data_IF_381261252476
#
_entry.id   IF_381261252476
#
_cell.length_a   1.000
_cell.length_b   1.000
_cell.length_c   1.000
_cell.angle_alpha   90.00
_cell.angle_beta   90.00
_cell.angle_gamma   90.00
#
_symmetry.space_group_name_H-M   'P 1'
#
loop_
_entity.id
_entity.type
_entity.pdbx_description
1 polymer ?
#
# COMPACT_ATOMS: atom_id res chain seq x y z
N UNK A 1 -31.10 -1.30 -15.65
CA UNK A 1 -31.59 -1.93 -14.01
C UNK A 1 -30.38 -1.91 -13.14
N UNK A 2 -30.56 -0.93 -12.30
CA UNK A 2 -30.31 -0.20 -10.93
C UNK A 2 -29.99 -1.67 -10.23
N UNK A 3 -28.70 -2.56 -9.61
CA UNK A 3 -28.40 -3.51 -9.22
C UNK A 3 -28.26 -2.75 -7.45
N UNK A 4 -28.57 -3.85 -6.01
CA UNK A 4 -28.66 -3.16 -4.85
C UNK A 4 -27.74 -4.67 -4.35
N UNK A 5 -27.00 -4.70 -3.31
CA UNK A 5 -26.49 -5.61 -2.69
C UNK A 5 -25.92 -4.70 -1.47
N UNK A 6 -25.96 -5.46 -0.30
CA UNK A 6 -25.41 -5.24 1.11
C UNK A 6 -24.34 -6.02 1.89
N UNK A 7 -23.21 -5.45 2.27
CA UNK A 7 -22.57 -6.28 3.06
C UNK A 7 -21.91 -5.00 4.27
N UNK A 8 -20.83 -5.88 5.19
CA UNK A 8 -21.13 -5.21 6.46
C UNK A 8 -19.65 -3.74 6.12
N UNK A 9 -18.91 -4.32 5.23
CA UNK A 9 -17.62 -3.43 4.77
C UNK A 9 -17.84 -3.43 3.20
N UNK A 10 -17.50 -2.34 3.24
CA UNK A 10 -17.30 -1.75 1.29
C UNK A 10 -15.46 -0.95 1.45
N UNK A 11 -14.65 -1.67 0.73
CA UNK A 11 -13.64 -1.01 0.30
C UNK A 11 -13.41 -0.64 -0.89
N UNK A 12 -12.80 1.09 -1.17
CA UNK A 12 -13.02 1.56 -2.29
C UNK A 12 -11.36 1.57 -2.28
N UNK A 13 -10.84 0.83 -3.51
CA UNK A 13 -9.84 0.56 -4.02
C UNK A 13 -8.95 -0.19 -3.51
N UNK A 14 -8.13 -1.35 -4.30
CA UNK A 14 -7.43 -2.80 -4.06
C UNK A 14 -5.75 -2.37 -4.37
N UNK A 15 -5.14 -1.31 -3.76
CA UNK A 15 -3.51 -1.08 -3.37
C UNK A 15 -3.74 -1.91 -1.82
N UNK A 16 -2.62 -1.89 -1.76
CA UNK A 16 -1.86 -2.90 -0.12
C UNK A 16 -2.75 -2.21 1.16
N UNK A 17 -3.17 -0.91 1.25
CA UNK A 17 -4.14 -0.33 2.26
C UNK A 17 -5.40 -0.97 2.04
N UNK A 18 -6.03 -1.10 0.91
CA UNK A 18 -7.22 -1.52 0.38
C UNK A 18 -7.56 -2.60 1.16
N UNK A 19 -6.44 -3.80 0.20
CA UNK A 19 -6.41 -4.87 0.58
C UNK A 19 -6.15 -5.60 1.86
N UNK A 20 -5.17 -4.96 2.82
CA UNK A 20 -4.86 -5.13 4.21
C UNK A 20 -6.33 -4.74 5.11
N UNK A 21 -6.79 -3.87 4.57
CA UNK A 21 -8.30 -3.96 5.12
C UNK A 21 -8.98 -4.94 5.19
N UNK A 22 -9.21 -5.30 3.99
CA UNK A 22 -10.68 -6.11 3.75
C UNK A 22 -10.16 -7.58 3.80
N UNK A 23 -8.89 -8.05 3.88
CA UNK A 23 -8.31 -9.41 4.85
C UNK A 23 -8.71 -9.24 5.92
N UNK A 24 -8.38 -7.75 6.61
CA UNK A 24 -8.58 -7.85 8.22
C UNK A 24 -9.82 -7.91 9.04
N UNK A 25 -10.69 -7.25 8.08
CA UNK A 25 -12.54 -7.38 8.04
C UNK A 25 -12.99 -8.63 7.74
N UNK A 26 -12.54 -9.55 6.77
CA UNK A 26 -13.11 -10.37 6.62
C UNK A 26 -12.00 -11.58 7.27
N UNK A 27 -11.30 -11.79 8.25
CA UNK A 27 -10.93 -12.61 9.21
C UNK A 27 -11.59 -11.96 10.33
N UNK A 28 -11.76 -11.41 10.56
CA UNK A 28 -12.70 -10.61 11.58
C UNK A 28 -14.33 -11.14 11.24
N UNK A 29 -14.92 -11.78 10.70
CA UNK A 29 -16.01 -12.39 9.80
C UNK A 29 -16.96 -11.45 9.28
N UNK A 30 -16.37 -10.12 8.61
CA UNK A 30 -17.30 -9.46 8.04
C UNK A 30 -17.71 -9.74 6.73
N UNK A 31 -18.38 -9.50 5.66
CA UNK A 31 -18.90 -9.72 4.62
C UNK A 31 -18.22 -8.40 4.09
N UNK A 32 -17.62 -8.61 2.75
CA UNK A 32 -16.48 -7.46 2.47
C UNK A 32 -16.68 -7.73 0.83
N UNK A 33 -16.74 -6.42 0.38
CA UNK A 33 -16.97 -6.01 -1.14
C UNK A 33 -15.82 -4.53 -1.08
N UNK A 34 -14.71 -5.62 -2.17
CA UNK A 34 -13.72 -4.49 -2.53
C UNK A 34 -14.12 -3.92 -4.04
N UNK A 35 -14.45 -2.34 -4.27
CA UNK A 35 -14.71 -2.31 -5.43
C UNK A 35 -13.29 -1.51 -5.85
N UNK A 36 -12.57 -1.51 -7.20
CA UNK A 36 -11.51 -0.87 -7.86
C UNK A 36 -12.38 -0.68 -9.47
N UNK A 37 -11.64 0.45 -9.49
CA UNK A 37 -11.87 1.24 -10.60
C UNK A 37 -11.55 1.07 -12.05
N UNK A 38 -10.22 0.42 -11.69
CA UNK A 38 -9.80 -0.09 -13.02
C UNK A 38 -10.11 -1.96 -13.44
N UNK A 39 -9.72 -2.00 -14.43
CA UNK A 39 -10.03 -3.74 -14.66
C UNK A 39 -9.01 -4.42 -13.79
N UNK A 40 -7.91 -4.53 -13.15
CA UNK A 40 -6.96 -4.98 -12.67
C UNK A 40 -6.80 -4.12 -11.29
N UNK A 41 -6.13 -5.46 -10.34
CA UNK A 41 -6.23 -4.84 -8.67
C UNK A 41 -4.51 -4.79 -8.94
N UNK A 42 -4.28 -3.58 -7.39
CA UNK A 42 -3.28 -3.67 -6.94
C UNK A 42 -2.54 -1.94 -6.78
N UNK A 43 -3.04 -1.34 -8.10
CA UNK A 43 -2.95 0.37 -7.81
C UNK A 43 -1.28 0.64 -8.20
N UNK A 44 -0.91 1.87 -7.63
CA UNK A 44 0.55 2.39 -7.42
C UNK A 44 1.51 0.99 -6.54
N UNK A 45 0.50 0.63 -5.86
CA UNK A 45 1.41 -0.78 -4.72
C UNK A 45 2.10 -1.96 -5.16
N UNK A 46 1.34 -2.18 -6.43
CA UNK A 46 1.95 -3.18 -7.61
C UNK A 46 2.97 -3.03 -8.62
N UNK A 47 3.17 -1.62 -8.56
CA UNK A 47 4.71 -1.13 -9.07
C UNK A 47 5.59 -0.82 -8.11
N UNK A 48 5.48 -1.00 -6.84
CA UNK A 48 5.83 -0.33 -5.86
C UNK A 48 7.26 -1.14 -5.81
N UNK A 49 8.64 -0.93 -5.25
CA UNK A 49 9.49 -2.05 -4.52
C UNK A 49 9.29 -2.76 -3.54
N UNK A 50 7.71 -2.50 -3.30
CA UNK A 50 7.03 -3.57 -1.71
C UNK A 50 7.91 -3.43 -0.72
N UNK A 51 8.93 -2.57 -0.24
CA UNK A 51 9.43 -2.13 0.67
C UNK A 51 8.03 -1.24 1.72
N UNK A 52 7.98 -1.78 3.02
CA UNK A 52 7.75 -1.16 4.25
C UNK A 52 8.38 -0.93 5.74
N UNK A 53 8.45 0.21 5.97
CA UNK A 53 9.08 1.29 7.03
C UNK A 53 8.51 0.52 8.37
N UNK A 54 8.62 -0.40 8.84
CA UNK A 54 8.29 -1.00 9.98
C UNK A 54 9.46 -1.30 11.16
N UNK A 55 9.78 -0.52 12.22
CA UNK A 55 10.53 -0.17 13.16
C UNK A 55 10.27 -1.57 13.95
N UNK A 56 11.25 -2.62 14.89
CA UNK A 56 11.39 -3.05 15.64
C UNK A 56 9.89 -4.56 15.30
N UNK A 57 10.21 -4.33 14.22
CA UNK A 57 9.21 -5.22 13.38
C UNK A 57 9.64 -7.22 13.60
N UNK A 58 9.10 -7.72 13.75
CA UNK A 58 9.37 -9.13 14.73
C UNK A 58 11.11 -9.94 13.26
N UNK A 59 10.85 -9.87 11.88
CA UNK A 59 12.12 -10.16 11.26
C UNK A 59 13.23 -9.63 12.06
N UNK A 60 13.43 -8.30 12.16
CA UNK A 60 15.06 -7.55 12.47
C UNK A 60 14.84 -7.83 13.86
N UNK A 61 14.36 -8.30 14.46
CA UNK A 61 14.18 -8.68 16.19
C UNK A 61 14.81 -10.47 16.27
N UNK A 62 14.39 -11.34 15.29
CA UNK A 62 14.62 -12.65 15.06
C UNK A 62 15.99 -12.55 14.66
N UNK A 63 16.60 -11.21 13.69
CA UNK A 63 18.17 -11.21 13.74
C UNK A 63 18.97 -10.95 14.91
N UNK A 64 18.30 -10.38 15.60
CA UNK A 64 19.25 -9.68 17.30
C UNK A 64 19.35 -8.29 17.07
N UNK A 65 19.00 -7.66 16.28
CA UNK A 65 18.66 -6.29 15.94
C UNK A 65 17.53 -5.53 17.36
N UNK A 66 18.37 -5.05 18.13
CA UNK A 66 17.10 -4.33 19.36
C UNK A 66 17.10 -2.90 18.98
N UNK A 67 16.35 -2.44 18.63
CA UNK A 67 15.95 -0.72 18.57
C UNK A 67 15.71 -0.58 19.83
N UNK A 68 15.96 0.82 20.42
CA UNK A 68 15.36 1.51 21.44
C UNK A 68 14.23 1.90 21.36
N UNK A 69 13.45 2.15 21.79
CA UNK A 69 11.84 2.23 21.82
C UNK A 69 11.78 3.69 21.40
N UNK A 70 12.45 4.82 21.61
CA UNK A 70 12.20 6.01 21.10
C UNK A 70 12.88 6.24 19.71
N UNK A 71 13.58 5.89 19.62
CA UNK A 71 14.74 5.84 18.21
C UNK A 71 13.73 5.90 16.89
N UNK A 72 13.17 5.22 16.47
CA UNK A 72 11.97 5.98 15.60
C UNK A 72 11.14 6.70 15.86
N UNK A 73 10.68 6.99 16.79
CA UNK A 73 9.78 8.39 16.71
C UNK A 73 10.93 9.51 17.01
N UNK A 74 11.96 9.42 17.69
CA UNK A 74 13.45 10.42 17.42
C UNK A 74 13.45 10.87 15.90
N UNK A 75 13.72 10.04 15.56
CA UNK A 75 13.85 10.40 13.77
C UNK A 75 12.96 11.16 13.00
N UNK A 76 11.32 10.21 13.24
CA UNK A 76 10.20 10.79 12.53
C UNK A 76 9.64 12.21 13.08
N UNK A 77 10.22 12.47 14.03
CA UNK A 77 9.90 13.75 14.36
C UNK A 77 11.39 14.63 14.01
N UNK A 78 12.07 14.79 13.55
CA UNK A 78 13.54 15.16 13.17
C UNK A 78 13.43 15.48 11.32
N UNK A 79 12.97 14.21 10.97
CA UNK A 79 12.32 14.70 9.99
C UNK A 79 11.30 15.59 9.16
N UNK A 80 10.09 15.49 10.17
CA UNK A 80 8.92 16.13 10.12
C UNK A 80 8.91 17.88 10.81
N UNK A 81 10.26 18.14 10.41
CA UNK A 81 11.25 19.63 11.01
C UNK A 81 10.45 19.88 12.86
N UNK A 82 10.38 18.94 13.56
CA UNK A 82 9.90 18.86 14.72
C UNK A 82 8.42 19.01 15.30
N UNK A 83 7.70 18.16 13.74
CA UNK A 83 6.33 18.76 14.20
C UNK A 83 5.62 17.49 15.35
N UNK A 84 4.59 18.01 16.31
CA UNK A 84 4.69 17.14 17.41
C UNK A 84 3.62 15.69 16.67
N UNK A 85 4.44 14.13 17.06
CA UNK A 85 3.62 13.39 16.57
C UNK A 85 2.22 12.89 17.09
N UNK A 86 1.09 13.28 15.71
CA UNK A 86 -0.22 12.76 15.80
C UNK A 86 -0.15 11.45 16.65
N UNK A 87 -2.11 11.47 17.09
CA UNK A 87 -2.30 9.75 17.09
C UNK A 87 -1.98 8.71 16.04
N UNK A 88 -1.96 9.49 15.05
CA UNK A 88 -1.82 8.51 13.53
C UNK A 88 -0.42 8.08 13.41
N UNK A 89 0.96 8.67 13.82
CA UNK A 89 2.43 8.25 14.20
C UNK A 89 2.68 7.43 15.10
N UNK A 90 1.65 7.75 16.40
CA UNK A 90 2.04 6.95 17.15
C UNK A 90 1.56 5.33 17.30
N UNK A 91 -0.15 5.58 16.61
CA UNK A 91 -0.34 4.55 16.15
C UNK A 91 0.60 3.42 15.08
N UNK A 92 0.95 3.89 14.18
CA UNK A 92 1.43 3.26 12.81
C UNK A 92 2.98 2.42 13.80
N UNK A 93 4.11 3.38 14.65
CA UNK A 93 5.25 2.97 15.22
C UNK A 93 4.17 1.98 16.53
N UNK A 94 3.29 1.66 17.12
CA UNK A 94 2.40 0.76 17.58
C UNK A 94 2.47 -0.27 17.15
N UNK A 95 1.48 -0.39 16.12
CA UNK A 95 0.54 -1.32 15.47
C UNK A 95 1.60 -1.84 14.47
N UNK A 96 2.29 -1.30 14.01
CA UNK A 96 3.48 -1.81 12.66
C UNK A 96 3.60 -3.05 12.90
N UNK A 97 4.49 -3.09 14.04
CA UNK A 97 5.03 -4.66 14.47
C UNK A 97 3.83 -5.75 14.68
N UNK A 98 2.99 -5.44 15.11
CA UNK A 98 1.64 -6.09 15.35
C UNK A 98 1.21 -6.83 14.44
N UNK A 99 1.05 -5.86 13.07
CA UNK A 99 0.71 -6.07 11.84
C UNK A 99 1.19 -6.98 10.81
N UNK A 100 2.50 -7.04 10.87
CA UNK A 100 3.91 -7.81 10.44
C UNK A 100 3.36 -9.10 10.99
N UNK A 101 3.25 -9.40 12.44
CA UNK A 101 2.88 -10.19 13.26
C UNK A 101 1.90 -11.44 12.57
N UNK A 102 0.53 -10.22 12.33
CA UNK A 102 -0.79 -10.56 12.23
C UNK A 102 -0.99 -11.42 10.72
N UNK A 103 0.13 -10.56 9.71
CA UNK A 103 -0.01 -11.06 8.16
C UNK A 103 0.88 -12.20 7.68
N UNK A 104 1.85 -12.50 8.60
CA UNK A 104 2.88 -13.85 9.20
C UNK A 104 2.17 -15.11 9.24
N UNK A 105 1.30 -14.92 10.37
CA UNK A 105 0.35 -15.72 11.38
C UNK A 105 -0.79 -16.17 10.37
N UNK A 106 -1.61 -15.27 10.04
CA UNK A 106 -2.83 -15.45 9.40
C UNK A 106 -3.14 -15.38 8.20
N UNK A 107 -1.69 -15.04 7.15
CA UNK A 107 -2.54 -15.26 5.85
C UNK A 107 -1.45 -15.65 5.04
N UNK A 108 -1.59 -15.57 3.38
CA UNK A 108 -0.57 -15.62 2.70
C UNK A 108 0.89 -14.58 2.76
N UNK A 109 0.72 -13.47 3.61
CA UNK A 109 1.23 -12.67 2.98
C UNK A 109 2.45 -13.05 3.64
N UNK A 110 3.96 -13.20 3.30
CA UNK A 110 5.14 -13.52 4.01
C UNK A 110 6.18 -12.38 3.43
N UNK A 111 6.90 -12.11 4.36
CA UNK A 111 8.26 -11.03 4.52
C UNK A 111 9.51 -11.67 4.57
N UNK A 112 10.27 -10.67 3.58
CA UNK A 112 11.45 -10.85 3.72
C UNK A 112 12.13 -9.71 4.99
N UNK A 113 13.40 -10.28 5.48
CA UNK A 113 14.17 -9.20 6.44
C UNK A 113 14.50 -8.08 5.25
N UNK A 114 14.31 -6.69 5.47
CA UNK A 114 15.23 -5.94 5.02
C UNK A 114 16.14 -5.24 5.88
N UNK A 115 16.69 -5.74 6.72
CA UNK A 115 17.76 -5.40 8.11
C UNK A 115 18.48 -4.31 7.70
N UNK A 116 19.27 -4.56 6.26
CA UNK A 116 20.60 -4.31 5.92
C UNK A 116 19.80 -2.81 5.03
N UNK A 117 18.63 -2.11 5.07
CA UNK A 117 18.21 -1.62 4.38
C UNK A 117 18.56 0.24 5.23
N UNK A 118 19.83 1.07 5.08
CA UNK A 118 19.36 2.35 5.98
C UNK A 118 18.33 3.12 5.61
N UNK A 119 18.14 3.99 6.69
CA UNK A 119 17.29 5.12 6.23
C UNK A 119 18.07 6.20 5.62
N UNK A 120 16.98 7.18 4.70
CA UNK A 120 17.49 8.01 4.01
C UNK A 120 18.37 8.98 4.03
N UNK A 121 18.06 9.73 5.59
CA UNK A 121 18.96 10.65 5.84
C UNK A 121 19.57 10.05 7.41
N UNK A 122 20.66 10.69 7.19
CA UNK A 122 21.56 10.48 8.76
C UNK A 122 21.20 11.40 9.85
N UNK A 123 20.21 11.79 10.17
CA UNK A 123 19.71 12.80 11.64
C UNK A 123 19.53 11.84 12.74
N UNK A 124 19.16 12.51 13.51
CA UNK A 124 18.99 12.09 15.12
C UNK A 124 18.07 10.89 15.17
N UNK A 125 18.33 9.66 15.01
CA UNK A 125 17.35 8.48 14.94
C UNK A 125 17.29 7.66 14.26
N UNK A 126 18.30 7.98 13.01
CA UNK A 126 18.65 7.46 11.94
C UNK A 126 18.99 5.56 12.37
N UNK A 127 18.61 4.45 11.61
CA UNK A 127 19.21 3.31 12.06
C UNK A 127 20.02 3.00 9.99
N UNK A 128 20.90 2.21 10.62
CA UNK A 128 21.58 1.45 8.91
C UNK A 128 20.71 0.22 8.93
N UNK A 129 19.62 0.03 9.48
CA UNK A 129 19.14 -1.37 9.14
C UNK A 129 17.73 -1.10 10.37
N UNK A 130 17.45 -2.44 9.86
CA UNK A 130 16.88 -3.27 10.98
C UNK A 130 15.16 -2.72 11.07
N UNK A 131 14.89 -1.48 9.93
CA UNK A 131 13.15 -0.67 9.69
C UNK A 131 12.60 -1.50 8.86
N UNK A 132 13.19 -2.05 7.68
CA UNK A 132 12.85 -2.51 6.33
C UNK A 132 12.29 -3.60 6.28
N UNK A 133 11.14 -3.95 6.04
CA UNK A 133 10.63 -5.70 5.47
C UNK A 133 9.95 -5.14 3.84
N UNK A 134 10.52 -6.55 3.02
CA UNK A 134 9.37 -6.46 1.87
C UNK A 134 8.50 -7.90 1.88
N UNK A 135 7.81 -7.76 1.09
CA UNK A 135 7.22 -8.86 0.54
C UNK A 135 8.02 -10.33 0.07
N UNK A 136 7.98 -11.58 0.45
CA UNK A 136 8.81 -12.74 -0.05
C UNK A 136 7.78 -12.56 -1.70
N UNK A 137 8.82 -12.77 -2.83
CA UNK A 137 8.60 -13.57 -3.75
C UNK A 137 7.36 -14.41 -4.09
N UNK A 138 6.82 -13.94 -4.49
CA UNK A 138 5.34 -15.02 -5.15
C UNK A 138 4.92 -15.58 -6.69
N UNK A 139 4.52 -16.88 -5.97
CA UNK A 139 4.37 -17.72 -7.30
C UNK A 139 2.89 -17.71 -7.48
N UNK A 140 2.46 -16.76 -8.89
CA UNK A 140 1.47 -16.28 -9.66
C UNK A 140 0.64 -17.60 -9.55
N UNK A 141 0.63 -18.50 -10.00
CA UNK A 141 -0.05 -19.76 -10.30
C UNK A 141 -0.76 -19.89 -8.98
N UNK A 142 -0.32 -19.30 -8.30
CA UNK A 142 -1.82 -19.90 -6.93
C UNK A 142 -2.52 -18.67 -6.66
N UNK A 143 -2.48 -18.01 -7.68
CA UNK A 143 -3.96 -16.93 -8.41
C UNK A 143 -4.93 -17.73 -9.08
N UNK A 144 -4.50 -18.65 -9.55
CA UNK A 144 -5.62 -19.06 -10.37
C UNK A 144 -6.24 -17.99 -11.44
N UNK A 145 -6.87 -18.15 -12.28
CA UNK A 145 -7.58 -16.90 -13.06
C UNK A 145 -7.21 -15.49 -12.55
N UNK A 146 -7.29 -14.99 -10.96
CA UNK A 146 -6.77 -14.22 -10.57
C UNK A 146 -5.51 -13.11 -10.98
N UNK A 147 -4.77 -14.07 -11.68
CA UNK A 147 -3.48 -13.32 -12.11
C UNK A 147 -3.47 -12.88 -12.71
N UNK A 148 -4.57 -12.63 -13.92
CA UNK A 148 -4.77 -11.91 -15.15
C UNK A 148 -5.69 -10.21 -14.81
N UNK A 149 -5.87 -10.71 -13.71
CA UNK A 149 -6.43 -9.46 -13.30
C UNK A 149 -5.48 -8.81 -12.06
N UNK A 150 -4.26 -9.16 -11.79
CA UNK A 150 -3.14 -8.47 -10.93
C UNK A 150 -2.60 -7.29 -11.83
N UNK A 151 -2.48 -6.26 -11.56
CA UNK A 151 -1.77 -5.50 -12.18
C UNK A 151 0.07 -5.83 -12.80
N UNK A 152 -0.03 -5.82 -14.32
CA UNK A 152 1.31 -6.52 -14.58
C UNK A 152 2.39 -5.31 -14.29
N UNK A 153 3.72 -5.75 -13.65
CA UNK A 153 4.56 -5.02 -13.78
C UNK A 153 4.86 -3.49 -14.53
N UNK A 154 5.85 -2.87 -14.14
CA UNK A 154 5.51 -1.36 -14.79
C UNK A 154 6.85 -2.00 -15.84
N UNK A 155 6.12 -1.47 -17.39
CA UNK A 155 7.45 -1.85 -18.34
C UNK A 155 9.01 -1.31 -18.28
N UNK A 156 8.72 0.00 -17.71
CA UNK A 156 9.97 1.18 -18.06
C UNK A 156 10.91 0.33 -16.80
N UNK A 157 10.51 -0.68 -15.89
CA UNK A 157 11.61 -0.97 -15.16
C UNK A 157 11.31 -2.83 -14.28
N UNK A 158 11.10 -3.27 -15.71
CA UNK A 158 10.34 -4.79 -15.56
C UNK A 158 11.48 -5.15 -17.29
N UNK A 159 11.89 -6.40 -17.23
CA UNK A 159 12.58 -6.89 -18.38
C UNK A 159 11.52 -7.20 -18.96
N UNK A 160 10.60 -7.21 -19.98
CA UNK A 160 8.99 -7.30 -20.94
C UNK A 160 8.20 -7.96 -19.35
N UNK A 161 8.02 -7.48 -18.78
CA UNK A 161 7.34 -7.78 -17.41
C UNK A 161 7.69 -9.18 -16.48
N UNK A 162 9.35 -8.99 -16.61
CA UNK A 162 9.42 -10.31 -15.69
C UNK A 162 10.63 -8.80 -14.25
N UNK A 163 10.13 -9.18 -13.11
CA UNK A 163 10.19 -8.52 -11.99
C UNK A 163 11.49 -8.99 -11.74
N UNK A 164 12.28 -8.38 -11.27
CA UNK A 164 13.67 -8.15 -10.52
C UNK A 164 13.96 -7.46 -9.36
N UNK A 165 14.27 -9.21 -8.39
CA UNK A 165 14.17 -8.35 -6.95
C UNK A 165 15.51 -7.95 -6.91
N UNK A 166 15.76 -6.53 -5.30
CA UNK A 166 16.17 -6.14 -5.10
C UNK A 166 17.51 -7.11 -4.63
N UNK A 167 19.04 -6.65 -3.99
CA UNK A 167 19.67 -7.55 -3.44
C UNK A 167 20.55 -8.43 -4.53
N UNK A 168 20.42 -10.02 -4.26
CA UNK A 168 20.99 -10.70 -5.00
C UNK A 168 20.67 -11.11 -6.56
N UNK A 169 19.19 -10.89 -6.92
CA UNK A 169 18.75 -10.85 -8.24
C UNK A 169 19.28 -10.15 -8.59
N UNK A 170 19.11 -8.86 -8.58
CA UNK A 170 20.12 -7.51 -9.30
C UNK A 170 21.52 -7.69 -9.48
N UNK A 171 22.12 -8.39 -8.00
CA UNK A 171 23.75 -8.53 -8.37
C UNK A 171 24.05 -10.04 -9.47
N UNK A 172 23.27 -10.75 -9.32
CA UNK A 172 24.08 -11.54 -10.15
C UNK A 172 23.13 -10.77 -11.86
N UNK A 173 22.33 -10.23 -12.02
CA UNK A 173 21.83 -9.47 -13.11
C UNK A 173 23.19 -8.56 -13.88
N UNK A 174 23.64 -7.91 -13.04
CA UNK A 174 24.93 -6.90 -13.52
C UNK A 174 26.10 -7.47 -13.19
N UNK A 175 26.31 -8.91 -12.75
CA UNK A 175 27.30 -9.70 -12.65
C UNK A 175 27.36 -10.46 -13.63
N UNK A 176 26.59 -10.63 -14.61
CA UNK A 176 26.39 -11.87 -15.59
C UNK A 176 27.22 -12.03 -16.54
N UNK A 177 28.05 -10.83 -17.51
CA UNK A 177 29.05 -11.05 -18.02
C UNK A 177 30.52 -11.12 -17.38
N UNK A 178 30.52 -10.97 -16.02
CA UNK A 178 31.61 -11.17 -15.39
C UNK A 178 32.19 -12.78 -14.50
N UNK A 179 30.89 -13.22 -14.40
CA UNK A 179 30.70 -14.28 -13.38
C UNK A 179 30.04 -15.73 -14.27
N UNK A 180 30.47 -16.50 -14.63
CA UNK A 180 29.99 -17.96 -15.17
C UNK A 180 28.58 -18.06 -14.09
N UNK A 181 28.40 -18.18 -12.93
CA UNK A 181 27.84 -18.42 -12.18
C UNK A 181 26.17 -17.54 -12.18
N UNK A 182 26.86 -16.17 -12.18
CA UNK A 182 25.77 -15.10 -12.66
C UNK A 182 25.12 -15.40 -13.99
N UNK A 183 26.02 -15.46 -15.09
CA UNK A 183 25.63 -15.62 -16.15
C UNK A 183 24.24 -17.17 -15.95
N UNK A 184 24.79 -18.07 -15.91
CA UNK A 184 23.83 -18.96 -15.66
C UNK A 184 22.79 -18.77 -14.97
N UNK A 185 22.75 -18.00 -13.78
CA UNK A 185 21.81 -17.86 -12.72
C UNK A 185 20.51 -16.60 -13.80
N UNK A 186 21.28 -16.07 -14.55
CA UNK A 186 20.46 -14.94 -15.25
C UNK A 186 20.04 -15.67 -16.37
N UNK A 187 20.64 -16.30 -17.49
CA UNK A 187 19.72 -17.55 -18.52
C UNK A 187 18.81 -17.99 -18.11
N UNK A 188 18.96 -18.94 -16.84
CA UNK A 188 17.76 -19.88 -16.15
C UNK A 188 16.66 -18.89 -16.22
N UNK A 189 17.14 -17.63 -15.02
CA UNK A 189 15.57 -16.53 -15.39
C UNK A 189 14.81 -16.36 -16.83
N UNK A 190 15.81 -16.00 -17.02
CA UNK A 190 15.28 -15.32 -18.53
C UNK A 190 14.28 -16.47 -19.44
N UNK A 191 14.97 -17.82 -19.02
CA UNK A 191 14.50 -19.06 -19.92
C UNK A 191 13.44 -19.29 -19.59
N UNK A 192 13.03 -19.17 -18.37
CA UNK A 192 11.52 -19.65 -17.51
C UNK A 192 10.97 -18.38 -17.58
N UNK A 193 11.21 -17.59 -17.07
CA UNK A 193 10.24 -16.18 -17.89
C UNK A 193 9.63 -16.10 -18.95
N UNK A 194 10.87 -16.61 -20.09
CA UNK A 194 9.81 -16.82 -21.72
C UNK A 194 9.20 -18.11 -21.65
N UNK A 195 9.23 -19.03 -20.95
CA UNK A 195 8.66 -20.32 -21.08
C UNK A 195 7.13 -19.80 -19.79
N UNK A 196 6.65 -19.43 -19.13
CA UNK A 196 5.74 -18.45 -18.61
C UNK A 196 5.32 -17.61 -19.48
N UNK A 197 5.36 -16.85 -20.15
CA UNK A 197 5.19 -15.87 -21.48
C UNK A 197 4.55 -16.71 -22.40
N UNK A 198 4.54 -17.62 -22.70
CA UNK A 198 4.72 -18.29 -23.99
C UNK A 198 3.02 -19.43 -23.41
N UNK A 199 3.49 -19.79 -21.76
CA UNK A 199 2.21 -20.59 -21.52
C UNK A 199 1.11 -19.97 -21.19
N UNK A 200 1.45 -18.70 -19.95
CA UNK A 200 0.32 -18.07 -19.16
C UNK A 200 0.30 -16.61 -19.83
N UNK A 201 1.04 -16.03 -20.83
CA UNK A 201 0.84 -14.62 -21.82
C UNK A 201 1.68 -13.71 -20.51
N UNK A 202 1.98 -14.23 -19.52
CA UNK A 202 2.84 -13.04 -18.47
C UNK A 202 4.01 -14.08 -17.44
N UNK A 203 4.74 -13.20 -16.63
CA UNK A 203 5.49 -14.13 -15.92
C UNK A 203 4.85 -14.04 -14.63
N UNK A 204 5.04 -15.24 -13.95
CA UNK A 204 4.17 -15.80 -12.99
C UNK A 204 4.90 -15.70 -11.75
N UNK A 205 6.31 -15.32 -11.51
CA UNK A 205 7.52 -15.06 -10.44
C UNK A 205 7.45 -13.84 -10.24
N UNK A 206 6.54 -13.55 -9.20
CA UNK A 206 6.01 -12.02 -8.62
C UNK A 206 7.11 -11.80 -7.66
N UNK A 207 7.42 -10.82 -7.52
CA UNK A 207 8.47 -10.02 -6.64
C UNK A 207 7.84 -8.36 -6.70
N UNK A 208 8.47 -7.99 -5.25
CA UNK A 208 8.22 -6.42 -5.30
C UNK A 208 7.04 -6.07 -4.61
N UNK A 209 6.36 -5.20 -4.67
CA UNK A 209 4.97 -4.52 -4.89
C UNK A 209 3.82 -5.65 -5.59
N UNK A 210 4.05 -6.41 -6.38
CA UNK A 210 3.52 -7.01 -7.01
C UNK A 210 3.18 -8.44 -6.48
N UNK A 211 4.49 -8.78 -5.32
CA UNK A 211 4.37 -9.82 -4.99
C UNK A 211 3.73 -9.80 -3.89
N UNK A 212 3.77 -8.18 -3.28
CA UNK A 212 2.93 -7.97 -1.98
C UNK A 212 1.46 -7.86 -2.02
N UNK A 213 1.19 -7.19 -3.46
CA UNK A 213 -0.50 -7.35 -3.96
C UNK A 213 -1.00 -8.75 -3.96
N UNK A 214 -0.15 -9.69 -4.59
CA UNK A 214 -0.45 -10.92 -4.91
C UNK A 214 -0.83 -11.73 -3.88
N UNK A 215 -0.07 -11.77 -2.53
CA UNK A 215 -0.39 -11.71 -1.78
C UNK A 215 -1.61 -11.82 -0.90
N UNK A 216 -1.68 -10.38 -0.70
CA UNK A 216 -2.57 -9.95 0.07
C UNK A 216 -4.16 -10.47 -0.85
N UNK A 217 -3.98 -10.05 -2.08
CA UNK A 217 -4.98 -10.82 -2.76
C UNK A 217 -5.19 -12.30 -2.82
N UNK A 218 -4.47 -13.02 -2.92
CA UNK A 218 -4.54 -14.19 -2.52
C UNK A 218 -5.47 -14.43 -1.09
N UNK A 219 -4.80 -13.90 -0.08
CA UNK A 219 -5.69 -13.91 1.59
C UNK A 219 -6.80 -12.91 1.01
N UNK A 220 -7.20 -12.20 0.54
CA UNK A 220 -8.93 -11.99 0.88
C UNK A 220 -9.83 -13.08 -0.40
N UNK A 221 -9.11 -13.79 -1.06
CA UNK A 221 -9.52 -14.20 -1.75
C UNK A 221 -9.91 -15.84 -0.74
N UNK A 222 -8.69 -16.14 -0.27
CA UNK A 222 -8.82 -17.10 1.00
C UNK A 222 -9.90 -16.77 2.08
N UNK A 223 -10.06 -15.42 2.33
CA UNK A 223 -11.35 -15.15 3.17
C UNK A 223 -12.58 -14.95 3.46
N UNK A 224 -13.11 -15.05 1.42
CA UNK A 224 -14.16 -14.92 1.09
C UNK A 224 -14.43 -13.21 0.82
N UNK A 225 -13.54 -12.44 0.26
CA UNK A 225 -13.55 -11.21 0.09
C UNK A 225 -14.26 -11.43 -1.84
N UNK A 226 -14.97 -10.64 -1.40
CA UNK A 226 -15.81 -10.50 -2.89
C UNK A 226 -15.36 -8.98 -3.50
N UNK A 227 -15.43 -9.30 -4.99
CA UNK A 227 -13.98 -7.94 -5.95
C UNK A 227 -15.20 -7.12 -6.99
N UNK A 228 -15.45 -6.17 -7.12
CA UNK A 228 -16.26 -5.86 -8.14
C UNK A 228 -14.66 -4.73 -9.17
N UNK A 229 -14.50 -5.11 -10.08
CA UNK A 229 -13.61 -4.46 -10.98
C UNK A 229 -14.23 -3.62 -12.04
N UNK A 230 -13.91 -2.61 -12.49
CA UNK A 230 -14.42 -1.56 -13.22
C UNK A 230 -15.68 -0.76 -12.79
N UNK A 231 -15.42 -0.29 -11.35
CA UNK A 231 -16.50 0.34 -10.62
C UNK A 231 -16.24 1.26 -9.74
N UNK A 232 -15.74 2.34 -10.71
CA UNK A 232 -15.58 3.76 -10.13
C UNK A 232 -16.81 4.01 -9.15
N UNK A 233 -16.46 4.45 -7.84
CA UNK A 233 -17.39 4.98 -6.84
C UNK A 233 -18.00 6.34 -7.24
N UNK A 234 -18.62 6.79 -7.29
CA UNK A 234 -19.67 8.50 -7.72
C UNK A 234 -19.85 9.15 -6.61
N UNK A 235 -20.58 8.46 -5.83
CA UNK A 235 -20.91 9.03 -4.85
C UNK A 235 -21.36 8.03 -3.73
N UNK A 236 -20.95 8.50 -2.27
CA UNK A 236 -21.03 8.24 -0.99
C UNK A 236 -22.75 8.06 -0.84
N UNK A 237 -23.41 6.81 -0.18
CA UNK A 237 -24.70 7.26 0.50
C UNK A 237 -24.65 7.62 1.79
N UNK A 238 -25.30 8.41 2.33
CA UNK A 238 -25.24 9.10 3.80
C UNK A 238 -26.75 8.81 4.05
N UNK A 239 -27.13 8.57 5.55
CA UNK A 239 -28.41 8.08 5.97
C UNK A 239 -28.35 8.98 7.45
N UNK A 240 -29.23 9.05 8.37
CA UNK A 240 -29.13 9.93 9.28
C UNK A 240 -27.95 9.28 11.02
N UNK A 241 -27.11 8.71 10.18
CA UNK A 241 -26.26 7.89 11.45
C UNK A 241 -25.08 8.03 10.37
N UNK A 242 -24.59 9.18 9.19
CA UNK A 242 -23.59 8.85 8.67
C UNK A 242 -23.74 8.29 7.32
N UNK A 243 -22.40 7.73 7.22
CA UNK A 243 -22.26 7.10 5.55
C UNK A 243 -22.70 6.04 5.88
N UNK A 244 -23.52 5.51 4.85
CA UNK A 244 -24.79 4.06 4.49
C UNK A 244 -24.19 3.35 3.60
N UNK A 245 -23.33 3.55 3.02
CA UNK A 245 -22.62 2.83 1.47
C UNK A 245 -22.26 3.88 0.36
N UNK A 246 -22.34 3.37 -0.67
CA UNK A 246 -21.93 4.34 -2.03
C UNK A 246 -22.45 3.79 -3.47
N UNK A 247 -22.90 4.51 -4.33
CA UNK A 247 -23.16 4.02 -5.59
C UNK A 247 -21.82 3.65 -6.32
N UNK A 248 -21.86 2.64 -7.24
CA UNK A 248 -20.74 2.33 -7.84
C UNK A 248 -21.19 2.40 -9.37
N UNK A 249 -20.40 2.89 -10.39
CA UNK A 249 -20.69 2.57 -11.86
C UNK A 249 -20.74 1.08 -12.05
N UNK A 250 -21.39 0.72 -12.93
CA UNK A 250 -20.99 -0.76 -13.90
C UNK A 250 -21.62 -0.85 -14.96
N UNK A 251 -21.51 -1.68 -15.91
CA UNK A 251 -21.88 -2.20 -17.45
C UNK A 251 -23.31 -2.10 -17.71
N UNK A 252 -23.65 -2.49 -16.19
CA UNK A 252 -25.04 -2.94 -15.97
C UNK A 252 -26.14 -2.03 -15.90
N UNK A 253 -25.21 -0.58 -15.45
CA UNK A 253 -25.77 1.06 -14.70
C UNK A 253 -25.29 0.75 -13.23
N UNK A 254 -25.72 1.82 -12.95
CA UNK A 254 -26.03 2.43 -11.36
C UNK A 254 -25.67 1.11 -10.37
N UNK A 255 -24.60 0.48 -9.23
CA UNK A 255 -24.88 -0.21 -8.88
C UNK A 255 -24.69 0.34 -7.21
N UNK A 256 -25.89 0.36 -6.64
CA UNK A 256 -26.63 1.02 -5.00
C UNK A 256 -25.47 -0.30 -3.90
N UNK A 257 -24.58 -0.17 -3.39
CA UNK A 257 -23.86 -0.59 -2.26
C UNK A 257 -24.27 -0.35 -0.73
N UNK A 258 -24.95 -0.65 -0.23
CA UNK A 258 -25.09 -0.71 1.45
C UNK A 258 -24.44 -1.07 2.19
N UNK A 259 -23.61 -0.10 3.43
CA UNK A 259 -22.65 -0.79 4.01
C UNK A 259 -23.04 -0.13 5.49
N UNK A 260 -22.27 -1.30 6.43
CA UNK A 260 -22.34 -0.70 7.43
C UNK A 260 -21.25 0.13 7.88
N UNK A 261 -19.95 0.20 7.56
CA UNK A 261 -18.26 0.76 7.31
C UNK A 261 -18.26 1.07 5.84
N UNK A 262 -17.54 2.07 5.40
CA UNK A 262 -16.85 2.50 4.17
C UNK A 262 -15.18 2.48 4.37
N UNK A 263 -14.42 2.47 3.60
CA UNK A 263 -13.11 2.39 4.06
C UNK A 263 -12.33 2.80 2.14
N UNK A 264 -11.98 4.11 2.55
CA UNK A 264 -11.30 4.85 1.04
C UNK A 264 -9.91 4.62 1.16
N UNK A 265 -9.56 3.55 0.18
CA UNK A 265 -8.21 3.56 0.06
C UNK A 265 -7.60 3.51 -1.18
N UNK A 266 -8.52 4.64 -1.95
CA UNK A 266 -8.69 5.03 -3.59
C UNK A 266 -7.36 5.58 -3.96
N UNK A 267 -6.46 5.44 -3.19
CA UNK A 267 -4.88 6.64 -3.63
C UNK A 267 -5.42 8.10 -3.38
N UNK A 268 -3.98 8.66 -3.83
CA UNK A 268 -4.30 9.78 -3.86
C UNK A 268 -4.62 10.94 -5.22
N UNK A 269 -4.26 12.17 -5.57
CA UNK A 269 -4.42 12.89 -6.77
C UNK A 269 -3.24 13.46 -7.91
N UNK A 270 -2.20 12.45 -8.04
CA UNK A 270 -1.01 12.64 -8.73
C UNK A 270 -1.36 12.97 -10.58
N UNK A 271 -2.87 12.62 -10.90
CA UNK A 271 -3.48 12.71 -12.09
C UNK A 271 -4.72 13.78 -12.20
N UNK A 272 -4.56 14.50 -11.13
CA UNK A 272 -5.69 15.69 -11.24
C UNK A 272 -5.43 16.91 -11.32
N UNK A 273 -5.65 17.59 -12.33
CA UNK A 273 -4.93 18.70 -12.60
C UNK A 273 -5.62 19.98 -12.37
N UNK A 274 -6.24 20.02 -11.69
CA UNK A 274 -6.89 20.93 -10.90
C UNK A 274 -6.50 20.96 -9.47
N UNK A 275 -6.59 19.57 -9.03
CA UNK A 275 -6.31 19.72 -7.39
C UNK A 275 -4.74 19.69 -7.51
N UNK A 276 -3.59 19.50 -8.55
CA UNK A 276 -2.64 19.88 -8.65
C UNK A 276 -2.39 21.23 -8.48
N UNK A 277 -2.94 21.98 -9.50
CA UNK A 277 -2.89 23.25 -9.17
C UNK A 277 -3.11 23.97 -8.00
N UNK A 278 -3.90 23.64 -7.40
CA UNK A 278 -4.75 24.42 -6.40
C UNK A 278 -3.58 23.78 -4.91
N UNK A 279 -2.81 22.56 -4.85
CA UNK A 279 -2.25 22.27 -3.72
C UNK A 279 -0.41 22.02 -3.82
N UNK A 280 -0.04 22.14 -4.98
CA UNK A 280 1.52 21.46 -5.27
C UNK A 280 2.03 22.68 -6.38
N UNK A 281 2.50 23.46 -5.41
CA UNK A 281 3.12 24.65 -5.66
C UNK A 281 3.92 24.52 -6.97
N UNK A 282 4.75 23.85 -7.41
CA UNK A 282 5.81 23.37 -8.62
C UNK A 282 4.90 23.02 -9.92
N UNK A 283 3.67 22.47 -9.54
CA UNK A 283 2.16 22.37 -10.80
C UNK A 283 1.48 22.94 -10.62
N UNK A 284 1.34 24.42 -10.04
CA UNK A 284 0.36 25.85 -9.88
C UNK A 284 -0.46 25.75 -11.04
N UNK A 285 -0.05 25.71 -12.17
CA UNK A 285 -0.37 25.54 -13.98
C UNK A 285 -1.29 24.09 -13.98
N UNK A 286 -1.21 23.29 -13.36
CA UNK A 286 -2.18 21.70 -13.12
C UNK A 286 -0.94 20.93 -14.48
N UNK A 287 -0.12 21.78 -14.81
CA UNK A 287 1.02 20.66 -15.72
C UNK A 287 2.39 20.66 -14.95
N UNK A 288 3.52 19.84 -15.41
CA UNK A 288 4.58 20.35 -14.96
C UNK A 288 5.18 18.91 -13.66
N UNK A 289 3.93 18.17 -13.60
CA UNK A 289 3.57 17.42 -12.59
C UNK A 289 4.03 15.69 -13.20
N UNK A 290 4.95 14.67 -13.21
CA UNK A 290 5.25 13.68 -13.33
C UNK A 290 4.85 13.04 -12.08
N UNK A 291 4.23 11.56 -12.65
CA UNK A 291 3.86 10.62 -11.84
C UNK A 291 4.14 9.37 -12.12
N UNK A 292 4.75 8.20 -11.44
CA UNK A 292 4.77 7.02 -11.58
C UNK A 292 3.58 6.20 -11.21
N UNK A 293 2.48 7.17 -10.88
CA UNK A 293 1.35 6.43 -10.01
C UNK A 293 0.10 6.09 -11.32
N UNK A 294 -0.51 5.29 -11.88
CA UNK A 294 -1.35 4.86 -12.62
C UNK A 294 -2.11 5.73 -13.05
N UNK A 295 -2.64 6.22 -14.31
CA UNK A 295 -3.69 7.28 -14.74
C UNK A 295 -4.75 7.14 -13.82
N UNK A 296 -5.38 6.22 -13.57
CA UNK A 296 -6.39 5.96 -12.82
C UNK A 296 -6.51 6.97 -11.57
N UNK A 297 -5.50 6.63 -10.64
CA UNK A 297 -5.36 7.77 -9.88
C UNK A 297 -5.20 9.06 -9.70
N UNK A 298 -6.86 9.34 -9.36
CA UNK A 298 -7.04 10.90 -9.74
C UNK A 298 -7.86 11.41 -8.48
N UNK A 299 -7.53 10.84 -7.46
CA UNK A 299 -8.29 11.33 -6.52
C UNK A 299 -9.42 10.78 -6.26
N UNK A 300 -10.14 10.94 -5.29
CA UNK A 300 -12.13 10.60 -5.07
C UNK A 300 -12.85 11.71 -5.33
N UNK A 301 -13.52 12.46 -6.30
CA UNK A 301 -14.52 13.82 -5.73
C UNK A 301 -15.32 13.42 -4.67
N UNK A 302 -14.89 13.94 -3.90
CA UNK A 302 -16.21 14.70 -2.88
C UNK A 302 -17.00 15.21 -3.58
N UNK A 303 -18.31 14.48 -4.13
CA UNK A 303 -18.95 15.72 -4.39
C UNK A 303 -19.70 15.95 -2.94
N UNK A 304 -20.37 17.37 -3.02
CA UNK A 304 -20.86 18.59 -2.16
C UNK A 304 -21.61 17.82 -0.76
N UNK A 305 -22.03 16.58 -1.05
CA UNK A 305 -22.50 15.91 0.56
C UNK A 305 -21.29 15.93 1.59
N UNK A 306 -21.86 17.37 2.41
CA UNK A 306 -21.39 17.78 3.54
C UNK A 306 -19.98 17.45 3.75
N UNK A 307 -18.88 18.24 3.60
CA UNK A 307 -17.20 17.85 4.72
C UNK A 307 -17.79 17.81 6.19
N UNK A 308 -19.03 17.55 6.35
CA UNK A 308 -19.46 17.64 7.72
C UNK A 308 -19.51 16.51 8.97
N UNK A 309 -18.28 15.63 8.62
CA UNK A 309 -17.46 14.68 9.23
C UNK A 309 -15.79 14.04 8.52
N UNK A 310 -15.27 15.03 7.91
CA UNK A 310 -14.32 14.05 6.76
C UNK A 310 -13.44 15.37 7.09
N UNK A 311 -12.45 15.93 8.49
CA UNK A 311 -11.56 16.28 8.42
C UNK A 311 -10.56 16.10 7.55
N UNK A 312 -10.71 16.60 6.41
CA UNK A 312 -9.38 16.99 4.90
C UNK A 312 -8.38 17.52 6.26
N UNK A 313 -7.28 17.34 6.15
CA UNK A 313 -6.15 17.84 6.60
C UNK A 313 -5.60 18.28 5.30
N UNK A 314 -5.69 19.64 5.33
CA UNK A 314 -4.72 20.18 3.99
C UNK A 314 -3.49 19.63 3.88
N UNK A 315 -3.01 19.52 2.81
CA UNK A 315 -1.77 19.44 2.74
C UNK A 315 -0.92 20.42 3.06
N UNK A 316 -0.17 20.77 4.43
CA UNK A 316 1.02 21.95 4.71
C UNK A 316 2.09 21.97 3.15
N UNK A 317 1.49 22.76 2.42
CA UNK A 317 2.76 22.90 1.54
C UNK A 317 3.82 24.26 2.09
N UNK A 318 4.38 23.13 3.36
CA UNK A 318 5.93 24.13 3.55
C UNK A 318 6.82 23.54 2.04
N UNK A 319 7.01 24.61 1.63
CA UNK A 319 8.05 24.74 0.30
C UNK A 319 9.47 23.96 1.48
N UNK A 320 9.79 22.98 0.91
CA UNK A 320 10.97 22.59 1.13
C UNK A 320 12.15 23.66 0.84
N UNK A 321 12.82 24.53 1.98
CA UNK A 321 13.59 25.69 1.72
C UNK A 321 14.55 24.14 0.65
N UNK A 322 14.85 25.01 -0.12
CA UNK A 322 16.03 24.19 -1.25
C UNK A 322 17.22 24.82 -0.53
N UNK A 323 17.86 24.07 0.19
CA UNK A 323 19.43 23.84 0.71
C UNK A 323 20.27 24.07 -0.20
N UNK A 324 20.39 24.96 -1.14
CA UNK A 324 21.48 24.84 -2.39
C UNK A 324 22.95 23.62 -1.86
N UNK A 325 22.78 22.72 -2.29
CA UNK A 325 24.57 22.25 -2.39
C UNK A 325 25.23 23.29 -2.68
N UNK A 326 26.03 23.25 -1.18
CA UNK A 326 26.94 24.16 -1.86
C UNK A 326 28.15 23.65 -2.08
N UNK A 327 28.19 23.82 -3.16
CA UNK A 327 29.40 23.62 -3.72
C UNK A 327 30.60 22.97 -3.32
N UNK A 328 31.34 21.69 -3.14
CA UNK A 328 32.23 21.89 -2.76
C UNK A 328 33.35 21.64 -4.17
N UNK A 329 34.57 22.22 -3.16
CA UNK A 329 35.74 22.69 -4.27
C UNK A 329 35.80 21.60 -5.03
N UNK A 330 36.31 22.49 -6.05
CA UNK A 330 37.09 21.38 -7.27
C UNK A 330 38.37 20.68 -6.86
N UNK A 331 38.84 19.67 -8.07
CA UNK A 331 39.15 18.68 -8.28
C UNK A 331 40.76 17.95 -8.12
N UNK A 332 41.09 17.50 -6.87
CA UNK A 332 41.92 16.66 -7.18
C UNK A 332 41.94 15.11 -6.42
N UNK A 333 42.07 13.85 -6.73
CA UNK A 333 41.56 12.68 -6.04
C UNK A 333 40.29 12.06 -5.53
N UNK A 334 39.79 11.64 -6.92
CA UNK A 334 38.63 10.62 -6.49
C UNK A 334 38.55 9.60 -7.63
N UNK A 335 39.02 8.97 -8.08
CA UNK A 335 38.45 7.68 -9.03
C UNK A 335 36.97 7.01 -9.06
N UNK A 336 35.63 7.44 -9.13
CA UNK A 336 35.10 6.44 -9.20
C UNK A 336 33.88 6.97 -10.59
N UNK A 337 33.43 6.16 -11.70
CA UNK A 337 32.47 6.08 -12.54
C UNK A 337 31.48 5.69 -12.07
N UNK A 338 30.41 6.89 -11.93
CA UNK A 338 29.29 6.30 -11.99
C UNK A 338 28.26 7.43 -11.77
N UNK A 339 27.89 7.99 -12.81
CA UNK A 339 27.00 8.69 -13.12
C UNK A 339 25.68 7.69 -13.66
N UNK A 340 24.44 8.31 -12.95
CA UNK A 340 23.14 8.46 -13.48
C UNK A 340 22.40 7.46 -12.56
N UNK A 341 20.94 8.35 -11.67
CA UNK A 341 19.88 7.50 -10.95
C UNK A 341 19.81 8.25 -9.85
N UNK A 342 19.33 9.89 -10.12
CA UNK A 342 18.77 10.39 -7.95
C UNK A 342 17.35 11.29 -9.11
N UNK A 343 16.34 10.81 -8.98
CA UNK A 343 15.17 11.43 -9.48
C UNK A 343 14.02 10.15 -9.60
N UNK A 344 13.57 9.84 -8.16
CA UNK A 344 12.34 9.03 -8.37
C UNK A 344 11.59 8.45 -6.73
N UNK A 345 11.34 9.51 -6.30
CA UNK A 345 10.13 8.96 -5.18
C UNK A 345 10.19 10.62 -4.19
N UNK A 346 9.42 11.01 -4.56
CA UNK A 346 8.84 12.22 -4.02
C UNK A 346 7.66 12.25 -2.93
N UNK A 347 7.94 12.54 -1.77
CA UNK A 347 7.15 11.89 -0.40
C UNK A 347 5.55 12.32 -0.22
N UNK A 348 4.79 12.74 -1.31
CA UNK A 348 3.70 12.99 -1.42
C UNK A 348 2.91 11.96 -2.13
N UNK A 349 2.85 10.78 -1.23
CA UNK A 349 2.21 9.64 -1.21
C UNK A 349 1.67 8.83 0.29
N UNK A 350 1.56 9.65 1.25
CA UNK A 350 0.92 8.77 2.05
C UNK A 350 -0.76 8.49 2.33
N UNK A 351 -0.54 7.15 2.31
CA UNK A 351 -2.31 7.14 1.69
C UNK A 351 -2.86 7.29 3.26
N UNK A 352 -3.34 8.66 3.57
CA UNK A 352 -4.55 8.42 4.24
C UNK A 352 -5.77 7.70 4.22
N UNK A 353 -5.80 6.46 5.33
CA UNK A 353 -6.95 5.61 5.39
C UNK A 353 -7.89 6.51 6.15
N UNK A 354 -9.00 7.42 4.90
CA UNK A 354 -9.96 7.83 6.26
C UNK A 354 -11.17 6.84 6.22
N UNK A 355 -11.08 6.93 7.60
CA UNK A 355 -12.78 5.95 8.46
C UNK A 355 -13.67 7.05 8.52
N UNK A 356 -14.94 6.60 8.13
CA UNK A 356 -15.85 7.92 7.91
C UNK A 356 -17.30 6.92 8.17
N UNK A 357 -17.03 7.14 10.07
CA UNK A 357 -18.17 7.05 10.77
C UNK A 357 -17.78 6.70 12.80
N UNK A 358 -18.42 8.11 13.49
CA UNK A 358 -18.40 7.80 14.73
C UNK A 358 -19.21 9.14 15.45
N UNK A 359 -20.36 8.92 16.07
CA UNK A 359 -21.06 10.09 16.61
C UNK A 359 -20.65 11.04 17.75
N UNK A 360 -21.08 12.33 17.40
CA UNK A 360 -20.14 13.30 18.42
C UNK A 360 -20.82 12.91 19.71
N UNK A 361 -20.15 12.00 20.59
CA UNK A 361 -20.15 12.20 21.88
C UNK A 361 -18.86 10.99 22.53
N UNK A 362 -18.06 11.88 23.11
CA UNK A 362 -16.98 11.23 24.12
C UNK A 362 -15.55 10.82 22.90
N UNK A 363 -14.42 10.77 23.40
CA UNK A 363 -13.39 10.04 22.05
C UNK A 363 -13.51 8.47 22.46
N UNK A 364 -14.14 7.74 21.40
CA UNK A 364 -14.20 6.21 21.19
C UNK A 364 -13.81 5.82 20.39
N UNK A 365 -12.37 5.31 21.14
CA UNK A 365 -11.33 4.53 20.28
C UNK A 365 -12.20 3.44 19.29
N UNK A 366 -12.42 3.30 18.09
CA UNK A 366 -12.58 2.19 17.51
C UNK A 366 -11.16 1.28 17.19
N UNK A 367 -11.34 0.64 18.32
CA UNK A 367 -10.54 -0.45 18.43
C UNK A 367 -11.11 -1.76 17.56
N UNK A 368 -10.18 -2.25 16.73
CA UNK A 368 -10.55 -3.75 16.02
C UNK A 368 -10.15 -4.60 16.82
N UNK A 369 -10.39 -4.83 18.15
CA UNK A 369 -10.38 -5.34 19.32
C UNK A 369 -10.24 -7.19 18.99
N UNK A 370 -9.17 -7.61 18.49
CA UNK A 370 -8.91 -8.98 18.74
C UNK A 370 -10.01 -9.87 19.53
N UNK A 371 -10.78 -11.16 18.48
CA UNK A 371 -11.84 -11.78 19.40
C UNK A 371 -11.58 -12.46 20.23
N UNK A 372 -11.63 -11.88 21.84
CA UNK A 372 -12.00 -12.61 23.13
C UNK A 372 -13.36 -12.38 23.71
N UNK A 373 -14.00 -11.26 23.12
CA UNK A 373 -15.57 -10.89 23.17
C UNK A 373 -16.22 -11.25 22.67
N UNK A 374 -16.75 -11.94 21.55
CA UNK A 374 -17.06 -12.29 20.37
C UNK A 374 -18.11 -13.52 20.97
N UNK A 375 -17.41 -14.55 21.95
CA UNK A 375 -18.12 -15.74 22.37
C UNK A 375 -19.73 -15.76 23.18
N UNK A 376 -19.39 -14.47 24.23
CA UNK A 376 -20.40 -14.28 25.13
C UNK A 376 -22.04 -14.33 24.78
N UNK A 377 -21.84 -13.14 23.60
CA UNK A 377 -23.05 -12.61 22.90
C UNK A 377 -24.00 -13.96 22.44
N UNK A 378 -23.70 -14.93 21.79
CA UNK A 378 -24.13 -16.33 21.60
C UNK A 378 -24.44 -17.30 22.20
N UNK A 379 -24.16 -17.48 23.51
CA UNK A 379 -24.77 -18.70 24.59
C UNK A 379 -26.03 -17.61 24.90
N UNK A 380 -25.76 -16.55 25.24
CA UNK A 380 -27.17 -15.65 26.34
C UNK A 380 -28.74 -16.28 25.67
N UNK A 381 -28.19 -16.20 24.32
CA UNK A 381 -29.87 -16.24 23.34
C UNK A 381 -30.22 -17.69 23.02
N UNK A 382 -29.64 -18.45 23.86
CA UNK A 382 -30.10 -20.00 23.14
C UNK A 382 -30.16 -20.35 25.05
N UNK A 383 -30.19 -19.89 25.88
CA UNK A 383 -31.35 -20.10 27.29
C UNK A 383 -32.57 -19.54 27.75
N UNK A 384 -33.18 -18.76 26.77
CA UNK A 384 -34.69 -18.42 26.88
C UNK A 384 -35.43 -19.02 25.63
N UNK A 385 -35.11 -20.19 25.52
CA UNK A 385 -36.06 -20.94 24.61
C UNK A 385 -35.70 -22.23 24.31
N UNK A 386 -36.40 -22.94 25.50
CA UNK A 386 -36.38 -24.20 26.24
C UNK A 386 -36.88 -24.43 27.33
#
# INVERSE_FOLDING_TARGET
>A
MSGQMNVDVLVVGSGAAGLSAAVTAALGGASVLVAEKESVIGGTSAWSGGWLWIPRNPLAREEGIEEEPGAPLAYLRHEMDGEPADARLLAFLQYGPEMIDFFRRRTAVQFLSGSKMPDFHASPGAALGGRSVTAQPFDGRLLGDWLHRLRPPLETISLAGMGIAGGTDMAHFFNATRSPGSALYATRRLLRHGWQRLRAGRGQHLVNGNALVARLLRSALDAGVNFQLNAPVERLLADNNGVAGAILRSDGGALKVRAGAVLLACGGFPHDRQRLAENVPHAASGYGHFSAAPPGNQGMAFGSAKRSAASLIPHSGTPWPGRRCRALPSPADCSCRSRIWLSALSPALLPCCLTVNASPMKPTLIMILLPRCWTRRRRAKRRRRG
#
